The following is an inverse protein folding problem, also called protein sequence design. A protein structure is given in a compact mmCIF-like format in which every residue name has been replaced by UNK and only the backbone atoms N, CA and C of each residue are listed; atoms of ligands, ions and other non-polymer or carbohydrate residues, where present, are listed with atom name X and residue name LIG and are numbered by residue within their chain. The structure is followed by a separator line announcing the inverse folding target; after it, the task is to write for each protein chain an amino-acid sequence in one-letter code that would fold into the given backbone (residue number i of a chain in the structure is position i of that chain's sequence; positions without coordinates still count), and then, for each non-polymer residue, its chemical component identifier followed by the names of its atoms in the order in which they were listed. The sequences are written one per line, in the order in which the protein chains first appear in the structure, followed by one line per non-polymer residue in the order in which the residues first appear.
data_IF_551067029354
#
_entry.id   IF_551067029354
#
_cell.length_a   1.000
_cell.length_b   1.000
_cell.length_c   1.000
_cell.angle_alpha   90.00
_cell.angle_beta   90.00
_cell.angle_gamma   90.00
#
_symmetry.space_group_name_H-M   'P 1'
#
loop_
_entity.id
_entity.type
_entity.pdbx_description
1 polymer ?
#
# COMPACT_ATOMS: atom_id res chain seq x y z
N UNK A 1 -9.29 -6.61 -27.23
CA UNK A 1 -9.50 -5.61 -25.50
C UNK A 1 -10.78 -4.16 -25.67
N UNK A 2 -11.00 -3.50 -27.18
CA UNK A 2 -11.71 -2.82 -26.96
C UNK A 2 -13.37 -3.00 -26.92
N UNK A 3 -13.61 -3.99 -27.04
CA UNK A 3 -15.02 -4.50 -27.08
C UNK A 3 -15.22 -4.68 -25.73
N UNK A 4 -14.32 -5.31 -24.63
CA UNK A 4 -14.48 -5.40 -23.19
C UNK A 4 -14.07 -4.12 -22.66
N UNK A 5 -13.36 -3.01 -23.35
CA UNK A 5 -13.76 -1.40 -22.85
C UNK A 5 -14.79 -1.05 -22.73
N UNK A 6 -15.54 -1.36 -24.50
CA UNK A 6 -16.99 -0.55 -24.41
C UNK A 6 -17.96 -1.11 -23.17
N UNK A 7 -18.16 -2.31 -23.62
CA UNK A 7 -18.94 -3.31 -22.82
C UNK A 7 -18.52 -2.39 -20.90
N UNK A 8 -17.75 -2.58 -20.49
CA UNK A 8 -17.03 -2.01 -18.99
C UNK A 8 -17.57 -0.26 -19.02
N UNK A 9 -17.96 0.21 -20.54
CA UNK A 9 -18.14 1.52 -20.32
C UNK A 9 -19.65 1.72 -20.18
N UNK A 10 -20.26 0.52 -20.30
CA UNK A 10 -21.68 0.21 -20.31
C UNK A 10 -22.22 0.02 -18.63
N UNK A 11 -21.49 -0.66 -17.96
CA UNK A 11 -20.76 -0.19 -16.72
C UNK A 11 -20.73 0.15 -15.89
N UNK A 12 -19.88 0.73 -16.28
CA UNK A 12 -19.26 2.35 -15.47
C UNK A 12 -20.87 3.26 -15.65
N UNK A 13 -21.18 3.42 -16.36
CA UNK A 13 -22.34 4.49 -17.06
C UNK A 13 -23.50 4.17 -16.48
N UNK A 14 -24.13 2.60 -15.87
CA UNK A 14 -24.80 2.02 -14.92
C UNK A 14 -24.54 2.17 -13.76
N UNK A 15 -24.09 1.88 -13.22
CA UNK A 15 -22.90 2.13 -11.81
C UNK A 15 -22.83 3.45 -11.48
N UNK A 16 -22.61 4.75 -12.07
CA UNK A 16 -22.86 5.94 -11.92
C UNK A 16 -24.06 6.47 -11.54
N UNK A 17 -24.84 5.95 -12.55
CA UNK A 17 -26.37 6.19 -12.52
C UNK A 17 -26.75 5.99 -11.23
N UNK A 18 -26.43 4.36 -10.59
CA UNK A 18 -27.91 3.98 -9.74
C UNK A 18 -27.02 4.16 -8.79
N UNK A 19 -25.63 4.81 -8.39
CA UNK A 19 -24.83 5.31 -6.67
C UNK A 19 -25.41 6.65 -7.23
N UNK A 20 -25.24 7.41 -7.63
CA UNK A 20 -25.38 8.82 -8.00
C UNK A 20 -25.61 9.86 -6.49
N UNK A 21 -26.60 9.13 -6.05
CA UNK A 21 -26.91 9.61 -4.57
C UNK A 21 -26.71 9.35 -3.84
N UNK A 22 -25.43 7.57 -3.40
CA UNK A 22 -24.64 7.57 -3.13
C UNK A 22 -22.90 8.32 -2.96
N UNK A 23 -22.88 9.27 -4.08
CA UNK A 23 -21.52 9.25 -4.40
C UNK A 23 -20.17 9.84 -3.12
N UNK A 24 -21.34 10.41 -1.82
CA UNK A 24 -19.86 10.49 -1.15
C UNK A 24 -19.87 9.50 -0.51
N UNK A 25 -20.42 8.01 -0.18
CA UNK A 25 -20.03 6.39 0.26
C UNK A 25 -18.71 6.18 -0.89
N UNK A 26 -18.93 6.35 -2.46
CA UNK A 26 -17.95 5.85 -3.11
C UNK A 26 -16.97 6.28 -3.10
N UNK A 27 -16.89 8.03 -2.76
CA UNK A 27 -15.77 8.57 -2.23
C UNK A 27 -15.02 8.44 -0.89
N UNK A 28 -15.80 7.80 0.30
CA UNK A 28 -15.45 7.58 1.20
C UNK A 28 -14.41 6.33 1.16
N UNK A 29 -15.39 5.28 0.30
CA UNK A 29 -15.10 3.90 0.40
C UNK A 29 -13.49 3.75 -0.48
N UNK A 30 -13.33 4.54 -1.45
CA UNK A 30 -12.12 4.67 -2.69
C UNK A 30 -10.71 5.11 -1.21
N UNK A 31 -11.29 6.71 -0.64
CA UNK A 31 -10.27 7.26 0.54
C UNK A 31 -9.88 6.43 1.78
N UNK A 32 -10.69 5.79 2.24
CA UNK A 32 -10.23 4.91 3.37
C UNK A 32 -9.31 3.35 3.33
N UNK A 33 -9.40 3.06 1.93
CA UNK A 33 -8.78 1.74 1.24
C UNK A 33 -7.85 2.64 0.42
N UNK A 34 -7.57 3.49 0.65
CA UNK A 34 -6.09 3.93 0.00
C UNK A 34 -4.57 3.14 0.14
N UNK A 35 -4.64 2.81 -1.09
CA UNK A 35 -2.99 1.79 -0.26
C UNK A 35 -1.92 2.60 0.63
N UNK A 36 -2.44 3.98 0.71
CA UNK A 36 -1.16 4.61 1.55
C UNK A 36 -1.68 4.33 3.09
N UNK A 37 -3.20 4.13 2.99
CA UNK A 37 -3.55 4.04 4.92
C UNK A 37 -3.03 2.80 5.16
N UNK A 38 -2.25 1.20 4.11
CA UNK A 38 -1.73 0.11 4.64
C UNK A 38 -0.08 0.12 5.30
N UNK A 39 0.71 1.70 4.76
CA UNK A 39 1.88 2.01 5.52
C UNK A 39 1.48 3.17 6.88
N UNK A 40 0.79 3.69 6.72
CA UNK A 40 0.67 4.50 7.69
C UNK A 40 -0.55 4.34 8.25
N UNK A 41 -1.56 3.65 8.57
CA UNK A 41 -2.38 3.21 9.61
C UNK A 41 -2.32 1.29 9.93
N UNK A 42 -2.37 0.88 9.14
CA UNK A 42 -2.71 -0.57 9.01
C UNK A 42 -1.24 -1.11 9.97
N UNK A 43 -0.19 -0.59 9.27
CA UNK A 43 1.41 -1.35 9.42
C UNK A 43 1.65 -0.91 11.10
N UNK A 44 1.39 0.21 11.69
CA UNK A 44 1.46 0.81 12.76
C UNK A 44 0.70 0.52 13.88
N UNK A 45 -0.64 0.33 13.43
CA UNK A 45 -1.33 -0.27 13.81
C UNK A 45 -1.33 -2.25 14.81
N UNK A 46 -0.94 -2.91 13.70
CA UNK A 46 -1.10 -3.89 13.98
C UNK A 46 0.13 -4.35 14.65
N UNK A 47 1.42 -4.09 14.22
CA UNK A 47 2.71 -4.19 14.74
C UNK A 47 2.69 -3.56 16.08
N UNK A 48 2.06 -2.53 16.15
CA UNK A 48 1.80 -2.46 18.22
C UNK A 48 1.43 -3.48 18.89
N UNK A 49 0.49 -4.17 18.45
CA UNK A 49 -0.43 -5.46 18.97
C UNK A 49 0.15 -6.58 18.57
N UNK A 50 0.66 -7.00 17.50
CA UNK A 50 1.23 -8.04 17.19
C UNK A 50 2.41 -8.05 16.51
N UNK A 51 3.40 -8.12 16.52
CA UNK A 51 4.68 -7.49 15.96
C UNK A 51 5.23 -8.64 14.45
N UNK A 52 4.65 -10.00 14.97
CA UNK A 52 4.47 -11.22 13.58
C UNK A 52 3.89 -10.33 12.85
N UNK A 53 2.22 -10.33 12.99
CA UNK A 53 1.32 -10.32 12.14
C UNK A 53 1.72 -8.68 11.58
N UNK A 54 2.16 -7.64 12.18
CA UNK A 54 2.58 -6.54 11.70
C UNK A 54 3.55 -6.56 10.39
N UNK A 55 4.75 -7.42 10.83
CA UNK A 55 5.70 -8.06 9.77
C UNK A 55 5.33 -8.67 8.67
N UNK A 56 4.42 -9.54 8.74
CA UNK A 56 4.21 -10.08 7.75
C UNK A 56 2.89 -8.89 6.62
N UNK A 57 2.37 -8.17 7.41
CA UNK A 57 1.58 -7.40 6.72
C UNK A 57 2.46 -5.89 6.31
N UNK A 58 3.29 -5.59 6.78
CA UNK A 58 4.58 -4.51 6.38
C UNK A 58 4.74 -5.21 4.72
N UNK A 59 5.51 -6.36 5.17
CA UNK A 59 6.15 -7.35 4.08
C UNK A 59 4.97 -7.46 2.87
N UNK A 60 3.92 -7.87 3.54
CA UNK A 60 2.42 -8.05 1.97
C UNK A 60 2.18 -6.24 1.38
N UNK A 61 2.40 -5.90 2.11
CA UNK A 61 2.19 -4.25 1.53
C UNK A 61 3.12 -3.36 0.71
N UNK A 62 4.20 -4.02 1.23
CA UNK A 62 5.53 -3.92 -0.05
C UNK A 62 5.66 -4.27 -1.07
N UNK A 63 5.63 -6.28 -1.05
CA UNK A 63 5.43 -6.64 -2.42
C UNK A 63 3.98 -6.56 -3.46
N UNK A 64 2.60 -6.47 -2.46
CA UNK A 64 2.02 -6.20 -3.12
C UNK A 64 2.04 -4.72 -4.51
N UNK A 65 2.62 -3.79 -3.75
CA UNK A 65 2.93 -2.78 -4.11
C UNK A 65 3.85 -2.58 -5.56
N UNK A 66 4.98 -3.41 -4.73
CA UNK A 66 6.09 -3.41 -6.30
C UNK A 66 5.80 -3.87 -7.28
N UNK A 67 4.71 -5.14 -7.21
CA UNK A 67 4.59 -5.98 -7.88
C UNK A 67 3.43 -5.15 -8.82
N UNK A 68 2.52 -4.12 -8.39
CA UNK A 68 1.60 -3.64 -8.76
C UNK A 68 1.90 -2.51 -10.14
N UNK A 69 2.96 -2.23 -9.60
CA UNK A 69 3.93 -0.95 -10.25
C UNK A 69 4.77 -1.53 -11.13
N UNK A 70 5.29 -2.59 -11.20
CA UNK A 70 6.06 -4.00 -12.20
C UNK A 70 4.88 -4.31 -13.53
N UNK A 71 3.34 -4.50 -12.77
CA UNK A 71 2.74 -5.00 -13.84
C UNK A 71 1.90 -3.82 -14.36
N UNK A 72 1.85 -2.92 -14.23
CA UNK A 72 1.52 -1.31 -14.54
C UNK A 72 2.13 -1.23 -15.67
N UNK A 73 3.53 -0.94 -15.62
CA UNK A 73 4.35 -0.51 -16.25
C UNK A 73 4.23 -1.94 -17.60
N UNK A 74 4.09 -2.97 -17.53
CA UNK A 74 4.41 -4.53 -18.45
C UNK A 74 2.83 -4.29 -18.99
N UNK A 75 1.48 -4.11 -18.81
CA UNK A 75 0.33 -4.52 -19.60
C UNK A 75 -0.22 -3.34 -20.02
N UNK A 76 0.30 -2.01 -19.35
CA UNK A 76 0.22 -0.45 -20.32
C UNK A 76 -1.43 -0.27 -20.24
N UNK A 77 -2.44 -0.42 -18.96
CA UNK A 77 -3.48 -0.82 -18.94
C UNK A 77 -4.41 0.87 -19.56
N UNK A 78 -5.10 1.48 -20.56
CA UNK A 78 -6.09 2.16 -20.13
C UNK A 78 -6.87 2.36 -19.20
N UNK A 79 -7.22 3.16 -18.35
CA UNK A 79 -8.19 4.02 -17.58
C UNK A 79 -9.43 4.42 -18.27
N UNK A 80 -10.53 4.12 -18.14
CA UNK A 80 -11.99 4.13 -18.69
C UNK A 80 -12.12 5.62 -19.12
N UNK A 81 -11.81 6.53 -18.24
CA UNK A 81 -11.73 8.27 -18.96
C UNK A 81 -10.68 8.76 -19.76
N UNK A 82 -9.62 8.41 -19.82
CA UNK A 82 -8.56 8.37 -21.36
C UNK A 82 -9.56 7.57 -22.76
N UNK A 83 -9.92 6.09 -22.74
CA UNK A 83 -9.79 5.25 -23.66
C UNK A 83 -11.18 5.80 -24.35
N UNK A 84 -12.17 6.56 -23.07
CA UNK A 84 -13.64 6.72 -23.68
C UNK A 84 -13.00 8.02 -25.19
N UNK A 85 -12.70 9.64 -24.58
CA UNK A 85 -11.67 10.31 -24.67
C UNK A 85 -11.42 9.86 -26.76
N UNK A 86 -10.19 9.20 -26.33
CA UNK A 86 -9.10 8.68 -27.52
C UNK A 86 -10.13 7.79 -28.64
N UNK A 87 -11.36 6.96 -27.72
CA UNK A 87 -12.02 6.45 -28.83
C UNK A 87 -12.68 7.21 -29.58
N UNK A 88 -13.37 8.00 -29.07
CA UNK A 88 -14.22 8.91 -29.44
C UNK A 88 -13.44 10.03 -30.85
N UNK A 89 -12.61 10.20 -30.62
CA UNK A 89 -11.32 10.95 -31.66
C UNK A 89 -11.17 9.73 -32.43
N UNK A 90 -10.72 8.45 -32.50
CA UNK A 90 -10.62 7.57 -33.76
C UNK A 90 -11.76 7.52 -34.31
N UNK A 91 -13.00 7.16 -33.73
CA UNK A 91 -14.28 6.95 -34.38
C UNK A 91 -14.81 8.14 -35.14
N UNK A 92 -14.89 9.52 -34.86
CA UNK A 92 -15.12 10.51 -35.58
C UNK A 92 -14.54 10.08 -36.71
N UNK A 93 -12.31 10.03 -36.62
CA UNK A 93 -11.85 10.30 -37.91
C UNK A 93 -12.03 9.22 -38.92
N UNK A 94 -12.89 7.95 -38.33
CA UNK A 94 -13.26 6.84 -39.17
C UNK A 94 -14.30 6.87 -40.12
N UNK A 95 -15.32 7.81 -39.24
CA UNK A 95 -16.89 8.62 -39.70
C UNK A 95 -17.28 6.75 -38.97
N UNK A 96 -17.14 6.23 -38.17
CA UNK A 96 -17.92 5.57 -37.72
C UNK A 96 -18.67 5.97 -36.11
N UNK A 97 -19.99 6.86 -35.93
CA UNK A 97 -20.74 7.24 -34.40
C UNK A 97 -20.91 6.05 -33.85
N UNK A 98 -20.34 5.58 -32.76
CA UNK A 98 -20.65 4.57 -31.74
C UNK A 98 -20.80 5.67 -30.21
N UNK A 99 -22.18 5.23 -30.48
CA UNK A 99 -22.95 6.06 -28.93
C UNK A 99 -22.49 5.66 -27.57
N UNK A 100 -20.96 5.99 -27.40
CA UNK A 100 -20.82 5.43 -25.58
C UNK A 100 -21.99 6.19 -25.49
N UNK A 101 -22.01 6.06 -23.94
CA UNK A 101 -22.73 6.51 -22.63
C UNK A 101 -21.81 7.20 -21.68
N UNK A 102 -22.48 8.83 -21.75
CA UNK A 102 -21.44 9.43 -20.61
C UNK A 102 -20.94 8.69 -19.44
N UNK A 103 -20.15 9.19 -19.22
CA UNK A 103 -19.34 8.86 -17.91
C UNK A 103 -18.59 10.24 -16.96
N UNK A 104 -18.66 10.27 -15.84
CA UNK A 104 -18.43 11.59 -15.03
C UNK A 104 -16.75 10.96 -14.49
N UNK A 105 -16.52 12.14 -15.00
CA UNK A 105 -14.94 12.52 -13.72
C UNK A 105 -14.82 13.18 -12.57
N UNK A 106 -14.14 12.76 -11.63
CA UNK A 106 -14.11 13.51 -10.40
C UNK A 106 -13.14 13.95 -9.78
N UNK A 107 -12.75 14.25 -8.91
CA UNK A 107 -11.41 14.90 -8.42
C UNK A 107 -10.56 13.80 -8.22
N UNK A 108 -11.22 12.62 -7.93
CA UNK A 108 -9.92 11.29 -7.45
C UNK A 108 -10.17 10.46 -8.77
N UNK A 109 -10.31 11.06 -9.69
CA UNK A 109 -10.30 10.30 -11.48
C UNK A 109 -9.28 10.14 -12.13
N UNK A 110 -8.54 11.59 -11.69
CA UNK A 110 -7.28 11.38 -12.28
C UNK A 110 -5.96 11.45 -11.73
N UNK A 111 -5.62 10.02 -11.90
CA UNK A 111 -4.38 9.29 -11.35
C UNK A 111 -3.49 9.30 -13.09
N UNK A 112 -2.23 9.21 -12.30
CA UNK A 112 -1.25 9.16 -13.42
C UNK A 112 -0.29 8.10 -13.87
N UNK A 113 -0.80 7.10 -13.36
CA UNK A 113 0.01 5.51 -13.50
C UNK A 113 -1.26 4.81 -14.08
N UNK A 114 -0.62 3.79 -14.87
CA UNK A 114 -1.44 3.08 -15.72
C UNK A 114 -2.45 1.90 -14.84
N UNK A 115 -3.70 1.81 -15.82
CA UNK A 115 -4.91 1.34 -15.16
C UNK A 115 -5.04 -0.42 -14.32
N UNK A 116 -4.21 -1.03 -15.45
CA UNK A 116 -4.17 -2.39 -15.03
C UNK A 116 -2.81 -3.37 -14.16
N UNK A 117 -2.92 -3.36 -13.32
CA UNK A 117 -3.82 -3.69 -12.47
C UNK A 117 -4.42 -2.87 -11.57
N UNK A 118 -5.85 -3.01 -11.24
CA UNK A 118 -5.90 -2.08 -10.16
C UNK A 118 -5.20 -1.99 -8.64
N UNK A 119 -4.53 -0.46 -8.49
CA UNK A 119 -3.51 -0.60 -6.67
C UNK A 119 -4.43 -1.03 -5.61
N UNK A 120 -5.60 -0.07 -5.22
CA UNK A 120 -6.53 -0.40 -4.24
C UNK A 120 -7.38 -1.97 -4.28
N UNK A 121 -7.45 -2.27 -5.46
CA UNK A 121 -8.51 -3.67 -5.33
C UNK A 121 -6.93 -4.68 -4.95
N UNK A 122 -5.86 -4.30 -5.76
CA UNK A 122 -4.73 -5.61 -5.04
C UNK A 122 -4.03 -5.47 -3.65
N UNK A 123 -3.96 -4.17 -3.08
CA UNK A 123 -3.07 -3.71 -1.64
C UNK A 123 -4.72 -4.42 -0.81
N UNK A 124 -5.36 -4.06 -1.37
CA UNK A 124 -6.58 -3.84 -0.13
C UNK A 124 -6.93 -5.70 0.23
N UNK A 125 -6.89 -6.45 -1.18
CA UNK A 125 -7.02 -8.11 -1.46
C UNK A 125 -5.62 -8.64 -0.26
N UNK A 126 -4.20 -8.07 -0.39
CA UNK A 126 -3.61 -8.36 0.42
C UNK A 126 -3.40 -8.62 1.38
N UNK A 127 -3.47 -7.12 1.92
CA UNK A 127 -3.29 -6.64 3.75
C UNK A 127 -4.72 -7.34 3.98
N UNK A 128 -6.23 -7.52 3.68
CA UNK A 128 -7.15 -7.87 4.39
C UNK A 128 -7.02 -9.31 4.59
N UNK A 129 -6.46 -10.23 3.37
CA UNK A 129 -6.30 -11.60 3.43
C UNK A 129 -5.36 -11.64 5.21
N UNK A 130 -3.98 -10.97 4.88
CA UNK A 130 -3.36 -11.01 6.47
C UNK A 130 -3.79 -10.96 7.47
N UNK A 131 -4.98 -9.83 7.79
CA UNK A 131 -5.35 -9.67 8.94
C UNK A 131 -7.01 -10.78 8.97
N UNK A 132 -7.47 -11.62 8.53
CA UNK A 132 -8.40 -12.44 8.36
C UNK A 132 -7.61 -13.78 8.46
N UNK A 133 -6.78 -13.86 8.37
CA UNK A 133 -5.65 -15.33 8.17
C UNK A 133 -5.12 -15.02 10.15
N UNK A 134 -4.67 -14.20 10.20
CA UNK A 134 -3.70 -13.72 11.50
C UNK A 134 -4.88 -14.07 12.46
N UNK A 135 -6.40 -13.39 12.36
CA UNK A 135 -7.73 -13.43 13.40
C UNK A 135 -7.67 -14.82 13.39
N UNK A 136 -7.96 -15.34 12.34
CA UNK A 136 -8.58 -16.88 12.54
C UNK A 136 -7.44 -17.91 13.01
N UNK A 137 -6.40 -17.56 12.88
CA UNK A 137 -5.25 -18.24 13.21
C UNK A 137 -5.48 -18.13 15.28
N UNK A 138 -5.54 -16.81 15.20
CA UNK A 138 -5.53 -16.79 17.00
C UNK A 138 -6.89 -16.89 18.14
N UNK A 139 -8.05 -17.43 17.01
CA UNK A 139 -9.12 -18.47 17.31
C UNK A 139 -9.00 -19.61 17.22
N UNK A 140 -7.44 -20.58 17.32
CA UNK A 140 -7.58 -22.09 17.11
C UNK A 140 -7.89 -22.49 15.97
N UNK A 141 -8.64 -21.96 14.65
CA UNK A 141 -9.05 -22.67 13.79
C UNK A 141 -8.00 -22.87 12.66
N UNK A 142 -7.77 -23.98 12.62
CA UNK A 142 -6.82 -24.28 11.12
C UNK A 142 -7.78 -23.82 10.00
N UNK A 143 -6.97 -22.73 9.46
CA UNK A 143 -7.80 -22.13 7.79
C UNK A 143 -8.00 -23.51 6.78
N UNK A 144 -7.60 -24.72 6.85
CA UNK A 144 -7.51 -25.91 6.30
C UNK A 144 -8.54 -26.87 6.78
N UNK A 145 -9.13 -27.07 7.36
CA UNK A 145 -9.99 -28.01 8.38
C UNK A 145 -11.22 -27.91 7.60
N UNK A 146 -11.70 -29.27 7.55
CA UNK A 146 -13.06 -29.91 6.94
C UNK A 146 -14.30 -29.29 7.87
N UNK A 147 -14.57 -28.70 8.75
CA UNK A 147 -15.51 -28.03 9.27
C UNK A 147 -14.90 -26.52 9.11
N UNK A 148 -15.43 -25.95 8.10
CA UNK A 148 -15.10 -24.64 8.31
C UNK A 148 -16.40 -23.71 9.16
N UNK A 149 -16.02 -23.91 10.48
CA UNK A 149 -17.13 -23.02 11.38
C UNK A 149 -17.87 -21.56 10.78
N UNK A 150 -18.56 -21.24 11.22
CA UNK A 150 -19.83 -20.10 10.58
C UNK A 150 -18.71 -19.08 11.05
N UNK A 151 -18.26 -18.43 12.03
CA UNK A 151 -16.92 -17.70 11.87
C UNK A 151 -16.04 -17.77 10.49
N UNK A 152 -15.57 -18.93 10.23
CA UNK A 152 -14.37 -18.53 9.09
C UNK A 152 -15.37 -18.36 7.62
N UNK A 153 -16.46 -18.72 7.48
CA UNK A 153 -17.36 -18.28 6.76
C UNK A 153 -18.01 -16.56 6.53
N UNK A 154 -18.12 -16.19 7.91
CA UNK A 154 -18.46 -14.54 7.92
C UNK A 154 -17.11 -14.06 7.46
N UNK A 155 -15.79 -14.57 7.96
CA UNK A 155 -14.55 -13.41 8.37
C UNK A 155 -14.08 -13.45 6.46
N UNK A 156 -14.73 -14.74 5.63
CA UNK A 156 -14.06 -14.48 4.17
C UNK A 156 -15.76 -13.69 3.09
N UNK A 157 -16.44 -13.96 4.16
CA UNK A 157 -17.63 -13.26 3.54
C UNK A 157 -17.60 -11.53 3.94
N UNK A 158 -17.03 -11.28 5.25
CA UNK A 158 -16.75 -9.98 5.12
C UNK A 158 -15.63 -9.70 4.38
N UNK A 159 -14.46 -9.98 4.05
CA UNK A 159 -13.31 -9.97 2.87
C UNK A 159 -13.78 -9.66 1.97
N UNK A 160 -14.54 -11.34 1.32
CA UNK A 160 -14.67 -10.31 -0.14
C UNK A 160 -15.77 -9.22 -0.16
N UNK A 161 -16.80 -8.84 0.40
CA UNK A 161 -17.75 -8.12 0.88
C UNK A 161 -17.28 -6.59 0.36
N UNK A 162 -16.06 -6.27 1.35
CA UNK A 162 -14.64 -5.22 1.43
C UNK A 162 -14.41 -5.21 0.34
N UNK A 163 -13.46 -6.25 -0.69
CA UNK A 163 -13.19 -5.89 -1.68
C UNK A 163 -14.00 -5.50 -3.00
N UNK A 164 -15.29 -6.22 -2.81
CA UNK A 164 -16.76 -5.85 -3.99
C UNK A 164 -16.80 -4.50 -3.55
N UNK A 165 -16.87 -3.77 -2.51
CA UNK A 165 -17.10 -2.00 -2.30
C UNK A 165 -15.78 -1.23 -2.96
N UNK A 166 -14.71 -2.00 -2.19
CA UNK A 166 -13.51 -1.06 -2.77
C UNK A 166 -13.63 -1.09 -4.39
N UNK A 167 -13.92 -2.33 -5.10
CA UNK A 167 -13.49 -2.15 -6.33
C UNK A 167 -14.90 -1.74 -7.22
N UNK A 168 -16.10 -1.95 -6.68
CA UNK A 168 -17.09 -0.88 -6.90
C UNK A 168 -16.41 0.83 -7.06
N UNK A 169 -16.17 0.94 -6.09
CA UNK A 169 -15.72 2.53 -5.75
C UNK A 169 -14.90 3.17 -6.83
N UNK A 170 -13.94 2.08 -6.98
CA UNK A 170 -12.77 2.15 -8.34
C UNK A 170 -13.39 2.63 -9.56
N UNK A 171 -14.61 1.77 -9.81
CA UNK A 171 -15.13 1.62 -10.90
C UNK A 171 -16.01 2.65 -11.15
N UNK A 172 -16.86 3.15 -10.05
CA UNK A 172 -17.66 4.18 -9.77
C UNK A 172 -17.04 5.47 -10.37
N UNK A 173 -16.02 6.13 -9.56
CA UNK A 173 -14.97 6.80 -9.92
C UNK A 173 -14.07 7.00 -11.61
N UNK A 174 -14.64 5.82 -12.31
CA UNK A 174 -14.29 5.92 -14.06
C UNK A 174 -12.59 5.72 -13.83
N UNK A 175 -11.91 5.35 -12.93
CA UNK A 175 -10.61 4.99 -12.23
C UNK A 175 -9.99 3.71 -12.70
N UNK A 176 -11.20 3.27 -12.85
CA UNK A 176 -10.36 1.43 -12.83
C UNK A 176 -11.65 0.77 -13.83
N UNK A 177 -11.34 0.06 -14.98
CA UNK A 177 -12.45 -1.20 -15.80
C UNK A 177 -12.55 -2.47 -14.62
N UNK A 178 -13.70 -3.29 -14.66
CA UNK A 178 -13.94 -3.63 -14.17
C UNK A 178 -13.24 -5.38 -13.99
N UNK A 179 -12.39 -5.34 -14.68
CA UNK A 179 -11.57 -6.56 -14.80
C UNK A 179 -10.02 -6.07 -15.00
N UNK A 180 -10.08 -5.09 -14.87
CA UNK A 180 -8.37 -4.13 -13.72
C UNK A 180 -8.87 -4.76 -12.59
N UNK A 181 -9.62 -3.98 -11.90
CA UNK A 181 -10.43 -4.81 -10.46
C UNK A 181 -10.02 -5.76 -9.99
N UNK A 182 -10.81 -6.79 -10.53
CA UNK A 182 -10.61 -8.38 -10.53
C UNK A 182 -9.26 -9.11 -10.81
N UNK A 183 -8.44 -8.64 -11.73
CA UNK A 183 -6.84 -8.92 -11.57
C UNK A 183 -6.32 -8.33 -10.42
N UNK A 184 -6.57 -7.14 -10.05
CA UNK A 184 -6.34 -6.69 -9.06
C UNK A 184 -6.33 -7.55 -8.02
N UNK A 185 -7.28 -8.45 -7.29
CA UNK A 185 -7.81 -8.84 -6.31
C UNK A 185 -7.10 -10.20 -6.59
N UNK A 186 -7.04 -10.82 -7.77
CA UNK A 186 -6.48 -12.02 -7.72
C UNK A 186 -4.67 -11.96 -7.51
N UNK A 187 -4.26 -10.99 -8.11
CA UNK A 187 -2.69 -11.07 -7.94
C UNK A 187 -2.04 -10.53 -6.39
N UNK A 188 -3.33 -9.89 -5.57
CA UNK A 188 -3.28 -9.62 -4.08
C UNK A 188 -3.22 -10.73 -3.53
N UNK A 189 -4.41 -11.61 -3.62
CA UNK A 189 -4.53 -12.84 -2.61
C UNK A 189 -3.04 -13.94 -3.09
N UNK A 190 -2.55 -13.78 -4.60
CA UNK A 190 -1.69 -14.69 -4.58
C UNK A 190 0.05 -13.87 -4.03
N UNK A 191 -0.43 -12.59 -3.89
CA UNK A 191 1.12 -12.17 -2.75
C UNK A 191 0.95 -12.24 -1.90
N UNK A 192 -0.41 -12.16 -1.04
CA UNK A 192 -0.68 -12.94 0.45
C UNK A 192 -0.50 -13.96 0.50
N UNK A 193 -0.68 -15.11 0.12
CA UNK A 193 -0.58 -16.05 -0.28
C UNK A 193 0.88 -16.62 0.12
N UNK A 194 1.61 -16.13 -0.73
CA UNK A 194 3.44 -15.94 -0.81
C UNK A 194 4.19 -15.19 0.31
N UNK A 195 3.38 -14.54 0.88
CA UNK A 195 3.94 -13.68 2.09
C UNK A 195 3.73 -14.58 3.36
N UNK A 196 1.84 -15.27 3.37
CA UNK A 196 2.00 -15.95 4.43
C UNK A 196 2.86 -17.01 4.73
N UNK A 197 3.67 -17.79 3.52
CA UNK A 197 3.99 -18.63 3.59
C UNK A 197 5.67 -18.54 4.04
N UNK A 198 6.24 -17.19 3.81
CA UNK A 198 7.44 -16.64 4.23
C UNK A 198 7.46 -16.78 5.78
N UNK A 199 8.44 -17.80 6.01
CA UNK A 199 9.45 -17.10 7.30
C UNK A 199 10.02 -15.41 7.08
N UNK A 200 9.37 -14.50 7.40
CA UNK A 200 9.68 -13.66 7.56
C UNK A 200 10.86 -12.73 9.10
N UNK A 201 10.61 -13.78 9.88
CA UNK A 201 11.95 -13.67 11.17
C UNK A 201 13.12 -13.83 10.99
N UNK A 202 12.94 -14.70 9.78
CA UNK A 202 14.71 -15.20 9.75
C UNK A 202 15.81 -14.30 8.80
N UNK A 203 14.81 -13.23 8.01
CA UNK A 203 15.98 -12.04 6.99
C UNK A 203 16.15 -11.60 8.30
N UNK A 204 17.84 -11.58 7.96
CA UNK A 204 18.76 -10.63 8.63
C UNK A 204 18.62 -9.07 7.56
N UNK A 205 19.12 -8.29 8.20
CA UNK A 205 19.23 -7.27 7.57
C UNK A 205 19.59 -7.13 5.93
N UNK A 206 20.94 -7.79 5.93
CA UNK A 206 21.46 -8.07 4.71
C UNK A 206 20.12 -8.33 3.67
N UNK A 207 19.23 -9.11 3.92
CA UNK A 207 18.02 -9.36 2.79
C UNK A 207 16.81 -8.18 2.65
N UNK A 208 16.71 -7.53 3.86
CA UNK A 208 16.44 -5.82 3.28
C UNK A 208 17.25 -5.09 2.60
N UNK A 209 18.40 -4.90 2.65
CA UNK A 209 19.57 -4.54 2.01
C UNK A 209 18.80 -4.87 0.62
N UNK A 210 19.19 -6.04 0.00
CA UNK A 210 19.32 -6.56 -1.33
C UNK A 210 18.10 -6.19 -1.94
N UNK A 211 16.90 -6.84 -0.62
CA UNK A 211 15.76 -6.86 -1.24
C UNK A 211 15.52 -5.54 -1.85
N UNK A 212 15.51 -4.43 -1.36
CA UNK A 212 15.50 -2.51 -1.44
C UNK A 212 16.48 -2.42 -3.33
N UNK A 213 17.16 -2.61 -3.14
CA UNK A 213 18.16 -3.03 -3.91
C UNK A 213 17.60 -3.61 -5.67
N UNK A 214 16.83 -4.86 -5.24
CA UNK A 214 16.12 -5.74 -6.23
C UNK A 214 15.13 -5.29 -6.62
N UNK A 215 14.57 -4.33 -5.74
CA UNK A 215 13.44 -3.81 -6.07
C UNK A 215 13.09 -2.32 -6.77
N UNK A 216 14.43 -1.72 -6.69
CA UNK A 216 14.95 -0.61 -7.36
C UNK A 216 15.49 -0.89 -8.44
N UNK A 217 16.17 -1.82 -8.73
CA UNK A 217 16.76 -2.34 -10.11
C UNK A 217 15.44 -2.67 -11.04
N UNK A 218 15.00 -3.63 -10.46
CA UNK A 218 13.94 -4.48 -11.15
C UNK A 218 12.86 -3.55 -12.07
N UNK A 219 12.64 -2.60 -11.39
CA UNK A 219 12.00 -0.83 -11.61
C UNK A 219 12.76 -0.21 -12.96
N UNK A 220 13.85 -0.08 -12.75
CA UNK A 220 14.66 0.67 -13.62
C UNK A 220 15.08 0.03 -14.86
N UNK A 221 15.25 -1.27 -14.49
CA UNK A 221 15.36 -2.66 -15.17
C UNK A 221 13.86 -3.15 -16.18
N UNK A 222 12.61 -2.85 -15.95
CA UNK A 222 11.18 -2.33 -16.53
C UNK A 222 11.36 -1.37 -17.53
N UNK A 223 11.52 -0.51 -17.06
CA UNK A 223 11.74 1.09 -17.56
C UNK A 223 12.63 0.84 -18.83
N UNK A 224 13.40 0.64 -18.42
CA UNK A 224 14.88 0.39 -20.12
C UNK A 224 14.40 -0.37 -20.72
N UNK A 225 13.94 -1.69 -20.78
CA UNK A 225 12.91 -2.47 -21.28
C UNK A 225 12.30 -2.06 -22.25
N UNK A 226 11.05 -1.41 -21.35
CA UNK A 226 10.01 -0.76 -22.10
C UNK A 226 10.83 0.51 -23.14
N UNK A 227 11.63 0.90 -22.68
CA UNK A 227 12.18 1.96 -23.77
C UNK A 227 12.90 1.69 -25.41
N UNK A 228 13.80 0.69 -25.00
CA UNK A 228 14.15 -1.13 -25.62
C UNK A 228 13.46 -1.28 -26.62
N UNK A 229 11.87 -1.41 -26.35
CA UNK A 229 10.74 -2.00 -27.22
C UNK A 229 10.06 -0.75 -27.89
N UNK A 230 10.79 0.16 -27.87
CA UNK A 230 10.26 1.49 -28.62
C UNK A 230 8.29 2.21 -27.49
N UNK A 231 8.59 1.31 -26.17
CA UNK A 231 7.34 1.83 -25.49
C UNK A 231 7.63 3.14 -24.54
N UNK A 232 7.12 4.03 -24.47
CA UNK A 232 7.31 5.49 -23.44
C UNK A 232 6.45 5.31 -21.95
N UNK A 233 7.89 4.65 -20.67
CA UNK A 233 6.94 4.38 -19.98
C UNK A 233 6.43 5.75 -19.08
N UNK A 234 6.32 6.46 -19.42
CA UNK A 234 5.53 8.21 -18.77
C UNK A 234 4.29 8.39 -19.58
N UNK A 235 3.79 7.44 -20.73
CA UNK A 235 2.61 7.68 -21.82
C UNK A 235 1.22 7.77 -20.54
N UNK A 236 1.12 7.18 -19.74
CA UNK A 236 0.00 7.23 -18.63
C UNK A 236 0.12 8.68 -18.15
N UNK A 237 1.10 9.16 -18.26
CA UNK A 237 1.16 10.78 -17.12
C UNK A 237 0.52 11.55 -18.30
N UNK A 238 1.34 11.70 -19.63
CA UNK A 238 0.96 12.59 -20.82
C UNK A 238 -0.88 11.91 -20.81
N UNK A 239 -1.37 10.72 -20.83
CA UNK A 239 -3.01 10.76 -20.66
C UNK A 239 -2.99 11.28 -19.54
N UNK A 240 -2.66 11.33 -18.16
CA UNK A 240 -4.07 12.11 -17.47
C UNK A 240 -3.80 13.26 -17.30
N UNK A 241 -2.50 13.78 -18.30
CA UNK A 241 -2.43 15.60 -18.29
C UNK A 241 -3.49 15.91 -19.60
N UNK A 242 -3.24 15.33 -20.85
CA UNK A 242 -4.12 15.46 -21.83
C UNK A 242 -6.30 15.16 -21.81
N UNK A 243 -6.35 13.86 -20.20
CA UNK A 243 -7.69 14.14 -20.78
C UNK A 243 -8.27 14.47 -18.86
N UNK A 244 -7.59 14.91 -18.17
CA UNK A 244 -7.91 15.10 -16.74
C UNK A 244 -8.82 16.93 -17.06
N UNK A 245 -9.79 16.97 -16.17
CA UNK A 245 -10.67 18.01 -16.79
C UNK A 245 -10.02 19.11 -16.09
N UNK A 246 -9.38 18.90 -14.99
CA UNK A 246 -8.56 20.42 -14.07
C UNK A 246 -7.15 19.72 -13.64
N UNK A 247 -6.17 20.48 -13.82
CA UNK A 247 -4.76 20.01 -13.79
C UNK A 247 -4.67 19.90 -11.96
N UNK A 248 -5.29 20.54 -11.29
CA UNK A 248 -5.38 20.63 -9.92
C UNK A 248 -5.57 18.97 -9.60
N UNK A 249 -6.49 18.35 -9.97
CA UNK A 249 -6.77 16.91 -9.67
C UNK A 249 -5.70 15.92 -10.11
N UNK A 250 -4.62 16.12 -10.81
CA UNK A 250 -3.50 15.67 -11.45
C UNK A 250 -2.77 14.97 -9.97
N UNK A 251 -2.77 13.50 -9.95
CA UNK A 251 -2.37 13.54 -8.37
C UNK A 251 -0.47 12.77 -9.04
N UNK A 252 0.34 13.58 -8.32
CA UNK A 252 1.84 13.15 -8.29
C UNK A 252 2.32 11.46 -7.78
N UNK A 253 1.67 11.70 -6.53
CA UNK A 253 2.10 10.65 -5.50
C UNK A 253 1.33 9.35 -6.02
N UNK A 254 0.43 9.33 -7.17
CA UNK A 254 0.05 8.02 -8.09
C UNK A 254 1.07 7.98 -9.34
N UNK A 255 2.04 8.59 -9.57
CA UNK A 255 3.33 8.08 -10.44
C UNK A 255 4.46 6.69 -10.01
N UNK A 256 4.35 6.12 -10.85
CA UNK A 256 5.14 5.04 -10.91
C UNK A 256 6.57 5.10 -10.51
N UNK A 257 7.42 6.59 -10.24
CA UNK A 257 8.60 6.36 -9.87
C UNK A 257 8.25 6.66 -8.24
N UNK A 258 7.28 7.70 -8.09
CA UNK A 258 6.53 7.95 -6.65
C UNK A 258 6.67 6.79 -5.60
N UNK A 259 5.66 5.78 -5.99
CA UNK A 259 5.44 3.81 -5.76
C UNK A 259 7.09 3.57 -5.56
N UNK A 260 8.10 3.67 -6.53
CA UNK A 260 8.56 2.95 -6.04
C UNK A 260 10.02 3.65 -5.36
N UNK A 261 9.91 4.93 -4.80
CA UNK A 261 10.19 5.87 -3.44
C UNK A 261 9.59 5.10 -2.33
N UNK A 262 8.26 5.01 -2.69
CA UNK A 262 7.47 4.69 -1.11
C UNK A 262 8.12 3.50 -0.55
N UNK A 263 7.91 2.21 -1.59
CA UNK A 263 7.83 1.37 -1.54
C UNK A 263 9.59 0.42 -0.64
N UNK A 264 10.38 0.94 -1.94
CA UNK A 264 11.70 1.04 -1.56
C UNK A 264 12.12 1.62 -0.43
N UNK A 265 11.78 2.85 0.25
CA UNK A 265 12.08 3.10 1.22
C UNK A 265 11.47 2.71 2.59
N UNK A 266 10.19 2.39 2.45
CA UNK A 266 10.13 1.54 3.52
C UNK A 266 9.92 0.19 3.28
N UNK A 267 10.85 -0.49 3.11
CA UNK A 267 11.61 -1.81 3.01
C UNK A 267 12.75 -1.65 3.23
N UNK A 268 13.66 -0.76 3.33
CA UNK A 268 14.47 -0.52 3.80
C UNK A 268 14.76 0.11 5.58
N UNK A 269 13.65 0.65 6.03
CA UNK A 269 13.21 1.41 6.91
C UNK A 269 12.75 0.65 8.01
N UNK A 270 12.12 -0.40 7.53
CA UNK A 270 11.28 -2.03 7.94
C UNK A 270 12.81 -2.75 8.53
N UNK A 271 14.11 -2.67 7.33
CA UNK A 271 14.83 -3.52 7.92
C UNK A 271 15.96 -3.24 8.89
N UNK A 272 15.96 -1.51 8.71
CA UNK A 272 16.71 -0.98 9.57
C UNK A 272 16.19 -0.57 11.26
N UNK A 273 14.81 -0.37 11.07
CA UNK A 273 13.97 -0.38 11.75
C UNK A 273 13.84 -1.87 13.36
N UNK A 274 13.83 -3.39 12.43
CA UNK A 274 13.86 -4.43 12.96
C UNK A 274 14.67 -4.85 13.42
N UNK A 275 16.40 -4.27 13.16
CA UNK A 275 17.67 -4.47 13.57
C UNK A 275 18.57 -3.78 13.90
N UNK A 276 17.63 -2.63 14.88
CA UNK A 276 18.75 -1.50 15.64
C UNK A 276 18.48 -2.25 16.83
N UNK A 277 19.55 -1.40 17.20
CA UNK A 277 19.60 -1.71 18.75
C UNK A 277 18.22 -1.22 19.83
N UNK A 278 17.79 0.00 19.46
CA UNK A 278 16.47 -0.18 20.14
C UNK A 278 15.08 -1.31 19.61
N UNK A 279 15.20 -1.72 18.46
CA UNK A 279 14.07 -3.12 18.69
C UNK A 279 14.43 -4.01 19.33
N UNK A 280 16.02 -4.46 19.24
CA UNK A 280 16.59 -5.68 20.61
C UNK A 280 16.56 -5.58 21.54
N UNK A 281 16.49 -3.78 22.37
CA UNK A 281 16.14 -3.79 24.11
C UNK A 281 14.68 -3.82 23.90
N UNK A 282 13.89 -4.03 23.09
CA UNK A 282 12.43 -4.18 23.53
C UNK A 282 12.10 -5.02 22.67
N UNK A 283 12.83 -6.05 22.28
CA UNK A 283 12.12 -7.59 21.75
C UNK A 283 11.72 -8.40 22.61
N UNK A 284 12.60 -8.94 23.55
CA UNK A 284 12.23 -9.13 24.76
C UNK A 284 11.22 -8.91 25.89
N UNK A 285 10.78 -7.65 25.89
CA UNK A 285 9.97 -7.31 26.72
C UNK A 285 8.38 -7.69 26.37
N UNK A 286 7.24 -8.08 27.09
CA UNK A 286 6.17 -8.66 26.69
C UNK A 286 5.75 -7.08 27.18
N UNK A 287 4.20 -6.28 26.40
CA UNK A 287 3.98 -5.04 26.73
C UNK A 287 2.80 -5.27 27.54
N UNK A 288 2.20 -4.38 28.15
CA UNK A 288 0.93 -4.33 28.35
C UNK A 288 -0.27 -3.92 27.16
N UNK A 289 -1.29 -4.52 27.56
CA UNK A 289 -2.17 -3.45 26.74
C UNK A 289 -2.15 -1.91 26.64
N UNK A 290 -1.76 -1.27 28.09
CA UNK A 290 -1.89 0.05 27.65
C UNK A 290 -0.61 0.34 26.87
N UNK A 291 0.14 0.17 26.86
CA UNK A 291 1.65 -0.03 26.89
C UNK A 291 1.24 -0.45 24.55
N UNK A 292 0.36 -0.99 24.41
CA UNK A 292 0.39 -1.76 23.04
C UNK A 292 -0.87 -0.40 22.62
N UNK A 293 -1.75 -0.36 22.79
CA UNK A 293 -2.42 0.89 22.96
C UNK A 293 -1.79 2.40 22.44
N UNK A 294 -0.90 2.72 23.67
CA UNK A 294 0.01 3.96 23.29
C UNK A 294 0.59 3.87 22.80
N UNK A 295 1.62 2.85 22.06
CA UNK A 295 2.61 2.75 20.67
C UNK A 295 1.94 2.77 19.92
N UNK A 296 0.60 2.22 20.00
CA UNK A 296 -0.29 2.12 18.44
C UNK A 296 -0.88 3.73 18.27
N UNK A 297 -1.15 4.40 19.37
CA UNK A 297 -1.57 5.56 19.08
C UNK A 297 -0.40 6.95 19.09
N UNK A 298 0.89 6.49 19.67
CA UNK A 298 2.17 7.46 19.02
C UNK A 298 2.40 7.14 17.76
N UNK A 299 2.21 5.36 17.31
CA UNK A 299 2.48 5.05 15.93
C UNK A 299 1.82 5.84 14.84
N UNK A 300 0.72 6.31 14.75
CA UNK A 300 -0.11 6.26 14.22
C UNK A 300 0.03 8.16 13.58
N UNK A 301 0.20 8.76 15.47
CA UNK A 301 0.39 9.92 15.33
C UNK A 301 1.90 10.64 14.52
N UNK A 302 2.96 10.00 14.46
CA UNK A 302 4.09 10.15 13.97
C UNK A 302 3.86 9.75 12.39
N UNK A 303 3.13 8.68 12.42
CA UNK A 303 2.73 8.33 10.78
C UNK A 303 2.22 9.30 9.76
N UNK A 304 1.31 9.80 10.62
CA UNK A 304 0.31 11.43 10.26
C UNK A 304 1.16 12.70 10.21
N UNK A 305 2.15 12.61 11.02
CA UNK A 305 3.08 14.10 11.61
C UNK A 305 4.43 13.96 10.20
N UNK A 306 4.38 12.28 9.72
CA UNK A 306 5.54 12.04 8.47
C UNK A 306 4.43 12.70 7.11
N UNK A 307 3.40 12.07 7.37
CA UNK A 307 3.11 12.69 5.97
C UNK A 307 2.58 13.84 5.24
N UNK A 308 2.66 14.92 6.35
CA UNK A 308 2.25 16.39 6.50
C UNK A 308 3.23 16.93 6.44
N UNK A 309 4.29 16.78 6.05
CA UNK A 309 5.69 17.38 5.74
C UNK A 309 5.21 17.51 4.53
N UNK A 310 5.00 19.31 4.12
CA UNK A 310 4.72 19.78 2.94
C UNK A 310 6.16 19.36 1.76
N UNK A 311 5.59 18.70 1.14
CA UNK A 311 6.66 18.95 -0.51
C UNK A 311 6.11 20.11 -1.55
N UNK A 312 6.67 20.78 -1.93
CA UNK A 312 6.85 21.97 -2.04
C UNK A 312 7.16 21.90 -4.02
N UNK A 313 5.76 20.90 -4.53
CA UNK A 313 5.93 20.37 -5.84
C UNK A 313 6.23 21.75 -6.65
N UNK A 314 6.17 22.88 -6.72
CA UNK A 314 6.09 23.95 -7.46
C UNK A 314 7.14 24.76 -7.71
N UNK A 315 8.38 24.19 -6.27
CA UNK A 315 9.86 25.02 -6.29
C UNK A 315 10.87 24.20 -6.15
N UNK A 316 10.87 23.13 -5.96
CA UNK A 316 11.25 21.44 -5.48
C UNK A 316 12.02 21.26 -7.21
N UNK A 317 13.09 20.56 -7.11
CA UNK A 317 13.43 19.14 -8.24
C UNK A 317 12.46 18.52 -8.03
N UNK A 318 12.08 17.85 -9.18
CA UNK A 318 11.51 16.28 -9.13
C UNK A 318 12.03 14.93 -8.24
N UNK A 319 13.83 15.21 -8.49
CA UNK A 319 14.85 14.37 -8.05
C UNK A 319 14.33 14.61 -6.28
N UNK A 320 14.80 15.82 -5.91
CA UNK A 320 14.54 16.27 -4.57
C UNK A 320 13.18 15.86 -4.10
N UNK A 321 12.47 16.05 -5.01
CA UNK A 321 10.61 14.99 -4.32
C UNK A 321 11.04 13.81 -3.93
N UNK A 322 11.44 13.06 -4.79
CA UNK A 322 11.83 11.53 -4.94
C UNK A 322 12.64 11.13 -3.72
N UNK A 323 13.73 12.03 -3.46
CA UNK A 323 14.73 12.04 -2.01
C UNK A 323 13.68 12.25 -1.16
N UNK A 324 12.79 13.00 -0.96
CA UNK A 324 12.08 13.35 0.31
C UNK A 324 11.15 12.32 0.59
N UNK A 325 10.28 11.67 -0.59
CA UNK A 325 9.33 10.55 -0.59
C UNK A 325 10.13 9.48 -0.13
N UNK A 326 11.46 9.20 -0.57
CA UNK A 326 12.32 8.08 -0.08
C UNK A 326 11.98 7.97 1.59
N UNK A 327 13.14 9.29 1.35
CA UNK A 327 13.45 9.41 2.98
C UNK A 327 11.93 9.05 4.40
N UNK A 328 11.46 10.11 3.58
CA UNK A 328 9.81 9.97 4.47
C UNK A 328 9.64 8.67 4.76
N UNK A 329 9.50 7.70 3.25
CA UNK A 329 9.18 6.12 3.74
C UNK A 329 9.77 5.54 4.34
N UNK A 330 11.21 5.71 4.51
CA UNK A 330 11.81 4.98 5.05
C UNK A 330 12.06 5.15 6.84
N UNK A 331 11.93 6.77 6.99
CA UNK A 331 11.46 7.05 8.73
C UNK A 331 10.26 6.13 8.95
N UNK A 332 9.13 6.46 8.58
CA UNK A 332 8.02 5.50 8.90
C UNK A 332 7.94 4.39 9.42
N UNK A 333 8.47 3.67 8.72
CA UNK A 333 8.63 1.86 10.16
C UNK A 333 9.53 2.10 11.08
N UNK A 334 11.04 3.10 10.46
CA UNK A 334 11.85 2.91 11.62
C UNK A 334 11.34 3.38 12.84
N UNK A 335 10.64 4.72 12.52
CA UNK A 335 9.89 5.27 13.65
C UNK A 335 8.80 4.08 14.87
N UNK A 336 7.67 3.98 14.02
CA UNK A 336 7.05 2.42 14.74
C UNK A 336 7.09 1.59 14.93
N UNK A 337 8.29 0.66 14.81
CA UNK A 337 9.14 -0.23 14.67
C UNK A 337 10.05 0.06 15.94
N UNK A 338 10.69 0.75 15.60
CA UNK A 338 12.12 1.02 17.12
C UNK A 338 12.18 1.79 17.81
N UNK A 339 11.59 3.11 17.26
CA UNK A 339 11.95 4.54 18.19
C UNK A 339 10.52 4.33 19.00
N UNK A 340 9.16 4.56 18.50
CA UNK A 340 8.23 4.85 19.21
C UNK A 340 8.08 3.57 20.79
N UNK A 341 8.18 2.44 20.00
CA UNK A 341 8.21 1.01 21.59
C UNK A 341 8.90 1.71 22.15
N UNK A 342 10.23 1.96 21.96
CA UNK A 342 11.58 2.26 23.05
C UNK A 342 10.89 3.26 24.20
N UNK A 343 10.53 4.22 23.58
CA UNK A 343 10.18 5.57 23.70
C UNK A 343 8.99 5.06 24.57
N UNK A 344 8.04 4.08 24.66
CA UNK A 344 6.77 3.89 25.47
C UNK A 344 7.46 2.94 26.49
N UNK A 345 8.41 1.80 26.39
CA UNK A 345 9.07 1.16 26.92
C UNK A 345 10.08 1.76 28.36
N UNK A 346 10.92 2.87 27.92
CA UNK A 346 11.28 3.51 28.91
C UNK A 346 10.36 4.76 29.88
N UNK A 347 9.41 4.66 29.33
CA UNK A 347 7.99 5.77 30.29
C UNK A 347 7.44 4.62 30.92
N UNK A 348 7.10 3.39 30.64
CA UNK A 348 5.93 2.41 31.42
C UNK A 348 7.27 1.46 32.46
N UNK A 349 7.62 1.74 33.12
CA UNK A 349 8.58 0.89 34.57
C UNK A 349 7.86 -0.48 34.57
N UNK A 350 8.13 -1.46 33.40
CA UNK A 350 7.67 -2.85 33.90
C UNK A 350 8.67 -3.52 34.88
N UNK A 351 8.45 -4.45 35.97
CA UNK A 351 9.49 -5.14 36.48
C UNK A 351 10.88 -5.74 35.77
N UNK A 352 10.58 -6.16 34.42
CA UNK A 352 11.52 -6.49 33.90
C UNK A 352 12.45 -5.24 33.07
N UNK A 353 11.54 -4.35 32.69
CA UNK A 353 12.39 -2.84 32.81
C UNK A 353 13.64 -2.64 33.48
N UNK A 354 12.90 -2.71 35.18
CA UNK A 354 13.58 -2.45 36.24
C UNK A 354 14.93 -3.12 36.26
N UNK A 355 15.00 -4.82 36.08
CA UNK A 355 15.76 -5.89 35.72
C UNK A 355 16.85 -5.45 34.71
N UNK A 356 16.85 -5.35 33.86
CA UNK A 356 17.59 -4.80 32.33
C UNK A 356 18.07 -3.02 32.74
N UNK A 357 17.59 -2.61 33.49
CA UNK A 357 18.40 -0.93 34.28
C UNK A 357 18.76 -1.70 34.95
N UNK A 358 19.00 -1.99 35.87
CA UNK A 358 19.70 -2.20 37.33
C UNK A 358 21.07 -3.36 36.09
N UNK A 359 20.76 -4.39 35.52
CA UNK A 359 21.82 -5.02 34.90
C UNK A 359 22.90 -4.23 34.14
N UNK A 360 22.13 -3.01 33.10
CA UNK A 360 23.36 -1.87 32.64
C UNK A 360 23.92 -0.81 33.44
N UNK A 361 22.82 -0.77 34.90
CA UNK A 361 23.79 -0.06 36.04
C UNK A 361 24.74 -0.64 36.71
N UNK A 362 24.87 -2.00 36.60
CA UNK A 362 25.82 -2.93 37.36
C UNK A 362 26.69 -3.17 36.23
N UNK A 363 26.85 -3.10 34.91
CA UNK A 363 27.86 -2.91 33.75
C UNK A 363 28.57 -1.86 33.87
N UNK A 364 27.99 -0.88 33.90
CA UNK A 364 28.66 0.94 33.80
C UNK A 364 29.63 0.68 35.11
N UNK A 365 28.59 0.72 36.74
CA UNK A 365 29.35 0.57 37.43
C UNK A 365 30.76 -0.56 37.83
N UNK A 366 30.77 -1.43 37.13
CA UNK A 366 31.81 -2.29 36.88
C UNK A 366 32.69 -1.90 36.18
N UNK A 367 32.60 -1.29 34.76
CA UNK A 367 33.33 -0.44 33.69
C UNK A 367 33.82 0.35 34.29
N UNK A 368 33.69 1.64 35.27
CA UNK A 368 34.03 2.27 35.64
C UNK A 368 34.89 2.34 37.18
N UNK A 369 34.66 1.26 37.78
CA UNK A 369 35.90 0.58 39.09
C UNK A 369 36.91 -0.42 38.12
N UNK A 370 36.69 -0.47 36.85
CA UNK A 370 38.10 -0.85 36.09
C UNK A 370 38.91 -0.20 35.26
N UNK A 371 38.67 1.69 35.70
CA UNK A 371 39.65 2.53 34.66
C UNK A 371 39.63 3.01 36.43
#
# INVERSE_FOLDING_TARGET
MDTIHENSIHAISAIQRSFNDQKNLMFLLSNIFDPRYAFLFYAPLIFSFDRITGRKLMWVTVVAEWSNQILKWLMRGERPYWWVHEFAGQSSINGVSKNLPPIQQTFMTCETGPGSPSGHSMVTAAVWYILVEAMLKRMGKNLHGSKSSLLNSICWAIYTFVLCCVSLSRIYLAAHFPHQCLLGMGMGVAVAILISNLNTDRIKLNGYVYGTLAMFASAILTYILLLSMGFNPLWSVERALKWCAKREHVHLDTTPFFSMMRYTGFFLGMGLGLHSTFYRAISSIQFSTTMKLVTAALSIMVSKLIEKIPISSDVLNVNVIYAIVFLQSLMLPYFFVAIVPYIVARMHPTKSIEALRNQDSNNNSIRLKAN
#
